data_IF_903540187073
#
_entry.id   IF_903540187073
#
_cell.length_a   1.000
_cell.length_b   1.000
_cell.length_c   1.000
_cell.angle_alpha   90.00
_cell.angle_beta   90.00
_cell.angle_gamma   90.00
#
_symmetry.space_group_name_H-M   'P 1'
#
loop_
_entity.id
_entity.type
_entity.pdbx_description
1 polymer ?
#
# COMPACT_ATOMS: atom_id res chain seq x y z
N UNK A 1 -48.94 28.55 37.63
CA UNK A 1 -47.81 28.19 37.57
C UNK A 1 -47.90 26.24 37.43
N UNK A 2 -48.08 25.61 36.33
CA UNK A 2 -47.30 24.85 35.50
C UNK A 2 -46.24 24.33 36.66
N UNK A 3 -46.41 23.02 36.17
CA UNK A 3 -45.75 22.32 35.06
C UNK A 3 -46.20 20.93 35.59
N UNK A 4 -46.47 20.09 34.10
CA UNK A 4 -47.01 18.82 33.92
C UNK A 4 -45.59 17.87 34.00
N UNK A 5 -45.75 16.78 34.64
CA UNK A 5 -44.53 15.62 34.53
C UNK A 5 -45.76 14.83 33.42
N UNK A 6 -45.00 14.73 32.17
CA UNK A 6 -45.64 13.13 31.47
C UNK A 6 -44.04 12.60 31.62
N UNK A 7 -44.43 11.02 31.79
CA UNK A 7 -43.07 10.52 31.83
C UNK A 7 -43.90 9.45 30.42
N UNK A 8 -43.03 9.55 28.98
CA UNK A 8 -43.03 8.79 27.90
C UNK A 8 -43.59 7.14 28.10
N UNK A 9 -44.45 6.77 27.34
CA UNK A 9 -44.40 5.36 27.13
C UNK A 9 -43.14 4.77 26.33
N UNK A 10 -43.07 3.71 26.57
CA UNK A 10 -42.13 2.63 25.73
C UNK A 10 -42.75 2.08 24.37
N UNK A 11 -41.71 2.51 23.54
CA UNK A 11 -42.05 1.77 22.27
C UNK A 11 -40.40 0.64 22.06
N UNK A 12 -40.95 -0.21 22.06
CA UNK A 12 -40.13 -1.40 21.78
C UNK A 12 -40.02 -1.57 20.29
N UNK A 13 -39.43 -1.29 19.53
CA UNK A 13 -38.97 -1.55 18.18
C UNK A 13 -37.42 -2.45 18.22
N UNK A 14 -37.71 -3.66 18.90
CA UNK A 14 -36.61 -5.02 18.26
C UNK A 14 -37.41 -6.07 17.85
N UNK A 15 -37.95 -6.05 16.47
CA UNK A 15 -37.97 -7.58 15.30
C UNK A 15 -37.50 -7.04 14.54
N UNK A 16 -36.74 -7.19 13.56
CA UNK A 16 -36.55 -6.93 12.15
C UNK A 16 -35.49 -8.14 12.19
N UNK A 17 -36.20 -9.50 11.81
CA UNK A 17 -35.36 -10.92 11.30
C UNK A 17 -34.54 -10.21 10.04
N UNK A 18 -33.09 -10.45 10.19
CA UNK A 18 -32.82 -10.23 9.29
C UNK A 18 -32.43 -11.68 8.47
N UNK A 19 -33.83 -12.12 7.82
CA UNK A 19 -33.63 -13.05 6.30
C UNK A 19 -32.61 -12.37 5.58
N UNK A 20 -31.20 -12.81 5.07
CA UNK A 20 -30.53 -12.04 4.33
C UNK A 20 -30.69 -11.99 3.11
N UNK A 21 -31.52 -11.50 2.01
CA UNK A 21 -32.21 -11.25 0.89
C UNK A 21 -30.64 -10.97 -0.07
N UNK A 22 -29.96 -11.74 -1.17
CA UNK A 22 -28.97 -11.30 -1.76
C UNK A 22 -28.93 -10.02 -2.11
N UNK A 23 -28.19 -8.90 -1.61
CA UNK A 23 -28.21 -7.94 -1.69
C UNK A 23 -27.84 -7.52 -3.41
N UNK A 24 -28.81 -6.85 -3.70
CA UNK A 24 -28.48 -6.47 -5.15
C UNK A 24 -26.90 -5.78 -5.21
N UNK A 25 -25.89 -5.97 -6.19
CA UNK A 25 -24.97 -5.50 -6.15
C UNK A 25 -25.13 -3.94 -6.80
N UNK A 26 -24.07 -3.26 -6.11
CA UNK A 26 -24.02 -1.87 -5.90
C UNK A 26 -23.25 -1.44 -7.15
N UNK A 27 -23.05 -0.13 -7.75
CA UNK A 27 -22.41 0.37 -8.51
C UNK A 27 -21.02 -0.51 -8.56
N UNK A 28 -20.14 -0.05 -7.89
CA UNK A 28 -18.49 -0.66 -7.65
C UNK A 28 -18.59 -1.76 -7.78
N UNK A 29 -19.46 -2.80 -7.45
CA UNK A 29 -19.39 -4.38 -7.80
C UNK A 29 -19.81 -4.39 -9.07
N UNK A 30 -20.56 -3.88 -9.44
CA UNK A 30 -20.92 -4.07 -10.90
C UNK A 30 -19.87 -3.48 -12.01
N UNK A 31 -19.24 -2.37 -11.64
CA UNK A 31 -18.06 -1.77 -12.04
C UNK A 31 -16.87 -2.91 -12.02
N UNK A 32 -16.54 -3.64 -10.78
CA UNK A 32 -15.53 -4.54 -11.19
C UNK A 32 -16.08 -5.91 -11.85
N UNK A 33 -17.54 -6.51 -11.77
CA UNK A 33 -17.49 -7.65 -12.23
C UNK A 33 -17.43 -7.46 -13.88
N UNK A 34 -17.91 -5.99 -14.89
CA UNK A 34 -17.65 -5.85 -15.84
C UNK A 34 -16.35 -6.04 -16.31
N UNK A 35 -15.40 -5.53 -15.37
CA UNK A 35 -13.68 -5.40 -15.40
C UNK A 35 -13.61 -7.12 -15.48
N UNK A 36 -13.71 -7.83 -14.16
CA UNK A 36 -13.49 -9.38 -14.57
C UNK A 36 -14.11 -9.85 -15.81
N UNK A 37 -15.14 -9.60 -16.21
CA UNK A 37 -15.88 -10.18 -17.81
C UNK A 37 -14.97 -9.74 -18.52
N UNK A 38 -14.87 -8.41 -18.76
CA UNK A 38 -13.80 -7.44 -20.06
C UNK A 38 -12.54 -8.70 -20.00
N UNK A 39 -12.15 -9.23 -18.92
CA UNK A 39 -11.06 -10.09 -19.19
C UNK A 39 -11.34 -11.39 -19.16
N UNK A 40 -12.41 -11.91 -19.27
CA UNK A 40 -12.86 -13.36 -19.64
C UNK A 40 -12.54 -13.78 -20.93
N UNK A 41 -11.85 -14.76 -20.62
CA UNK A 41 -11.44 -15.75 -22.40
C UNK A 41 -10.54 -14.70 -23.05
N UNK A 42 -9.29 -13.66 -22.72
CA UNK A 42 -8.57 -12.70 -23.05
C UNK A 42 -7.07 -13.61 -22.48
N UNK A 43 -6.41 -14.18 -23.71
CA UNK A 43 -5.20 -14.02 -23.67
C UNK A 43 -3.96 -13.12 -22.84
N UNK A 44 -2.64 -13.54 -22.85
CA UNK A 44 -2.09 -11.91 -22.05
C UNK A 44 -1.38 -10.89 -23.97
N UNK A 45 -1.52 -11.32 -25.02
CA UNK A 45 -1.72 -10.86 -26.53
C UNK A 45 -2.23 -10.17 -26.67
N UNK A 46 -3.85 -10.50 -26.38
CA UNK A 46 -5.05 -9.62 -26.75
C UNK A 46 -5.27 -8.54 -25.64
N UNK A 47 -4.91 -8.90 -24.16
CA UNK A 47 -4.74 -7.75 -23.20
C UNK A 47 -4.11 -7.22 -23.48
N UNK A 48 -2.92 -7.29 -23.53
CA UNK A 48 -1.42 -6.24 -24.37
C UNK A 48 -2.21 -5.09 -24.95
N UNK A 49 -2.51 -5.88 -26.65
CA UNK A 49 -3.23 -4.97 -27.31
C UNK A 49 -4.16 -3.96 -26.94
N UNK A 50 -5.23 -4.37 -26.10
CA UNK A 50 -5.85 -3.25 -25.53
C UNK A 50 -5.11 -2.40 -24.51
N UNK A 51 -4.35 -2.54 -23.63
CA UNK A 51 -3.49 -1.64 -23.04
C UNK A 51 -3.21 -0.70 -23.90
N UNK A 52 -2.26 -1.47 -24.98
CA UNK A 52 -1.73 -0.84 -25.94
C UNK A 52 -2.33 0.42 -26.72
N UNK A 53 -3.75 0.18 -26.96
CA UNK A 53 -4.98 1.17 -27.86
C UNK A 53 -5.19 1.93 -26.64
N UNK A 54 -5.19 1.76 -25.25
CA UNK A 54 -6.02 2.66 -24.73
C UNK A 54 -4.56 3.56 -23.95
N UNK A 55 -3.22 3.47 -24.25
CA UNK A 55 -1.91 4.16 -23.74
C UNK A 55 -1.82 5.13 -25.10
N UNK A 56 -2.55 4.52 -26.40
CA UNK A 56 -2.32 5.29 -27.46
C UNK A 56 -3.93 6.22 -27.92
N UNK A 57 -4.58 6.04 -27.04
CA UNK A 57 -5.90 6.88 -26.89
C UNK A 57 -5.57 8.17 -25.46
N UNK A 58 -5.00 7.66 -24.84
CA UNK A 58 -4.57 8.53 -23.87
C UNK A 58 -3.23 9.56 -24.08
N UNK A 59 -2.44 9.07 -25.06
CA UNK A 59 -1.58 10.05 -25.83
C UNK A 59 -2.18 11.26 -27.14
N UNK A 60 -3.72 11.19 -27.12
CA UNK A 60 -4.36 12.04 -28.51
C UNK A 60 -5.38 12.52 -27.40
N UNK A 61 -5.95 12.25 -26.35
CA UNK A 61 -6.40 13.41 -25.64
C UNK A 61 -6.12 13.90 -24.72
N UNK A 62 -4.51 13.84 -24.02
CA UNK A 62 -4.32 14.21 -23.19
C UNK A 62 -2.60 14.40 -22.87
N UNK A 63 -2.27 14.78 -24.04
CA UNK A 63 -0.81 14.69 -24.28
C UNK A 63 0.19 14.75 -23.23
N UNK A 64 0.02 16.04 -22.82
CA UNK A 64 0.84 16.92 -21.54
C UNK A 64 1.02 15.47 -20.58
N UNK A 65 -0.11 15.38 -20.08
CA UNK A 65 -0.82 14.51 -18.82
C UNK A 65 0.39 12.89 -19.12
N UNK A 66 0.20 12.31 -20.57
CA UNK A 66 0.54 11.28 -20.83
C UNK A 66 2.13 11.27 -21.13
N UNK A 67 2.88 12.83 -21.28
CA UNK A 67 3.66 12.27 -21.29
C UNK A 67 4.62 12.39 -20.14
N UNK A 68 4.31 13.04 -19.00
CA UNK A 68 4.22 13.43 -17.88
C UNK A 68 4.64 11.81 -17.14
N UNK A 69 3.59 11.28 -17.46
CA UNK A 69 3.36 9.80 -16.97
C UNK A 69 4.00 8.73 -17.33
N UNK A 70 4.17 9.01 -18.41
CA UNK A 70 5.39 8.16 -19.61
C UNK A 70 6.79 8.19 -18.82
N UNK A 71 7.28 9.27 -19.03
CA UNK A 71 8.78 9.80 -18.19
C UNK A 71 8.43 8.99 -17.03
N UNK A 72 7.92 9.23 -16.09
CA UNK A 72 7.62 8.49 -14.70
C UNK A 72 7.83 7.85 -15.06
N UNK A 73 7.23 6.82 -15.25
CA UNK A 73 7.21 5.49 -16.05
C UNK A 73 8.44 4.77 -16.06
N UNK A 74 9.24 5.46 -17.32
CA UNK A 74 10.56 5.06 -17.88
C UNK A 74 11.67 5.68 -17.04
N UNK A 75 11.66 6.67 -16.18
CA UNK A 75 12.28 6.98 -15.19
C UNK A 75 12.82 5.73 -13.97
N UNK A 76 11.58 5.45 -13.32
CA UNK A 76 11.81 4.89 -11.98
C UNK A 76 11.54 3.21 -12.65
N UNK A 77 11.02 2.55 -13.39
CA UNK A 77 11.34 1.59 -14.20
C UNK A 77 10.12 0.50 -13.07
N UNK A 78 9.82 0.98 -12.36
CA UNK A 78 8.71 -0.42 -11.01
C UNK A 78 7.96 -0.72 -11.51
N UNK A 79 7.22 -0.68 -13.07
CA UNK A 79 6.51 -1.02 -13.74
C UNK A 79 6.91 -1.47 -14.94
N UNK A 80 7.86 -1.38 -15.68
CA UNK A 80 8.63 -1.97 -17.27
C UNK A 80 8.77 -0.65 -17.60
N UNK A 81 8.93 -0.97 -18.72
CA UNK A 81 9.13 0.39 -19.40
C UNK A 81 8.00 0.69 -20.83
N UNK A 82 8.07 1.57 -21.50
CA UNK A 82 7.20 2.04 -22.14
C UNK A 82 7.83 3.28 -23.52
N UNK A 83 8.40 2.76 -24.77
CA UNK A 83 8.50 3.80 -25.20
C UNK A 83 8.55 2.86 -27.14
N UNK A 84 7.03 3.08 -27.29
CA UNK A 84 6.06 3.17 -28.54
C UNK A 84 6.65 2.97 -30.00
N UNK A 85 7.78 4.40 -29.67
CA UNK A 85 8.82 4.65 -30.92
C UNK A 85 10.24 3.12 -31.41
N UNK A 86 10.45 2.89 -30.49
CA UNK A 86 11.25 1.47 -30.20
C UNK A 86 10.63 0.42 -29.98
N UNK A 87 9.67 0.35 -30.14
CA UNK A 87 8.93 -1.37 -30.09
C UNK A 87 8.78 -1.68 -28.46
N UNK A 88 8.99 -0.64 -27.75
CA UNK A 88 9.42 -1.59 -26.36
C UNK A 88 7.59 -0.69 -25.43
N UNK A 89 7.00 -1.93 -25.18
CA UNK A 89 5.87 -1.97 -24.55
C UNK A 89 5.61 -2.81 -22.96
N UNK A 90 7.02 -3.28 -22.85
CA UNK A 90 6.71 -3.74 -21.44
C UNK A 90 5.69 -3.57 -20.58
N UNK A 91 5.75 -2.46 -19.98
CA UNK A 91 4.94 -1.62 -19.39
C UNK A 91 3.23 -2.56 -19.64
N UNK A 92 2.52 -2.58 -20.99
CA UNK A 92 1.40 -3.20 -21.40
C UNK A 92 1.27 -4.56 -21.11
N UNK A 93 2.82 -5.45 -21.51
CA UNK A 93 2.84 -6.66 -21.51
C UNK A 93 2.80 -6.98 -20.07
N UNK A 94 3.34 -6.24 -18.94
CA UNK A 94 3.32 -6.78 -17.28
C UNK A 94 2.04 -6.74 -16.69
N UNK A 95 1.32 -5.19 -17.05
CA UNK A 95 -0.33 -5.00 -16.85
C UNK A 95 -1.38 -6.63 -17.39
N UNK A 96 -0.37 -6.85 -18.63
CA UNK A 96 -1.58 -8.35 -19.36
C UNK A 96 -1.41 -8.87 -18.65
N UNK A 97 -0.04 -9.14 -18.01
CA UNK A 97 0.64 -11.00 -17.10
C UNK A 97 -0.49 -10.91 -16.10
N UNK A 98 -0.46 -9.55 -15.10
CA UNK A 98 -1.06 -8.83 -14.13
C UNK A 98 -2.66 -9.42 -13.75
N UNK A 99 -3.38 -9.21 -15.00
CA UNK A 99 -4.25 -9.23 -15.43
C UNK A 99 -4.73 -10.68 -16.08
N UNK A 100 -4.43 -11.28 -16.93
CA UNK A 100 -4.62 -12.40 -17.22
C UNK A 100 -4.16 -13.99 -16.18
N UNK A 101 -3.00 -13.34 -15.84
CA UNK A 101 -2.41 -14.61 -14.75
C UNK A 101 -3.11 -14.16 -13.69
N UNK A 102 -3.36 -13.27 -12.95
CA UNK A 102 -3.96 -12.67 -11.16
C UNK A 102 -5.14 -12.51 -11.63
N UNK A 103 -6.07 -12.82 -12.48
CA UNK A 103 -7.42 -12.12 -12.11
C UNK A 103 -8.42 -12.77 -10.78
N UNK A 104 -8.18 -14.25 -10.77
CA UNK A 104 -8.79 -14.87 -9.82
C UNK A 104 -8.03 -14.23 -8.33
N UNK A 105 -6.87 -13.83 -8.25
CA UNK A 105 -6.66 -13.52 -6.79
C UNK A 105 -6.89 -11.73 -6.54
N UNK A 106 -7.06 -10.77 -7.81
CA UNK A 106 -8.05 -10.12 -7.79
C UNK A 106 -9.45 -9.65 -7.41
N UNK A 107 -10.17 -11.38 -7.80
CA UNK A 107 -11.57 -11.16 -7.13
C UNK A 107 -11.38 -11.95 -6.02
N UNK A 108 -10.44 -12.45 -5.47
CA UNK A 108 -10.29 -12.77 -3.86
C UNK A 108 -10.03 -11.71 -3.08
N UNK A 109 -8.98 -10.58 -3.37
CA UNK A 109 -8.72 -9.52 -2.67
C UNK A 109 -9.79 -8.49 -2.94
N UNK A 110 -10.61 -8.36 -4.08
CA UNK A 110 -11.80 -7.35 -4.15
C UNK A 110 -12.52 -7.80 -3.02
N UNK A 111 -12.88 -9.65 -2.58
CA UNK A 111 -14.07 -10.28 -1.99
C UNK A 111 -13.68 -9.95 -0.31
N UNK A 112 -12.05 -10.17 0.15
CA UNK A 112 -11.79 -9.81 1.61
C UNK A 112 -11.65 -8.33 1.91
N UNK A 113 -12.08 -7.25 0.87
CA UNK A 113 -11.54 -5.77 1.09
C UNK A 113 -12.96 -5.79 2.08
N UNK A 114 -12.88 -5.00 3.38
CA UNK A 114 -13.50 -4.85 4.38
C UNK A 114 -14.68 -3.83 4.31
N UNK A 115 -14.51 -2.77 3.31
CA UNK A 115 -15.09 -1.79 3.07
C UNK A 115 -14.88 -1.28 1.98
N UNK A 116 -16.49 -0.49 1.16
CA UNK A 116 -16.60 -0.21 -0.14
C UNK A 116 -15.43 1.02 -0.22
N UNK A 117 -14.83 1.70 0.15
CA UNK A 117 -14.06 2.41 -0.07
C UNK A 117 -12.62 1.82 -0.56
N UNK A 118 -12.51 0.61 -0.22
CA UNK A 118 -11.16 -0.01 -0.14
C UNK A 118 -11.25 -0.67 -1.84
N UNK A 119 -13.00 -1.21 -1.94
CA UNK A 119 -13.17 -1.26 -3.06
C UNK A 119 -13.50 -0.56 -4.42
N UNK A 120 -13.76 0.42 -4.03
CA UNK A 120 -13.51 1.39 -5.15
C UNK A 120 -12.65 1.73 -5.68
N UNK A 121 -11.15 2.04 -4.40
CA UNK A 121 -9.65 1.88 -4.58
C UNK A 121 -9.36 1.43 -5.88
N UNK A 122 -9.34 -0.30 -5.43
CA UNK A 122 -9.13 -1.47 -6.27
C UNK A 122 -9.50 -1.29 -7.74
N UNK A 123 -10.91 -1.36 -7.79
CA UNK A 123 -11.60 -1.31 -9.04
C UNK A 123 -10.70 0.26 -9.79
N UNK A 124 -10.85 1.05 -9.31
CA UNK A 124 -10.17 2.67 -10.12
C UNK A 124 -8.89 2.38 -10.02
N UNK A 125 -7.73 1.94 -9.43
CA UNK A 125 -6.68 0.92 -9.69
C UNK A 125 -6.94 0.12 -10.82
N UNK A 126 -7.25 -0.71 -10.77
CA UNK A 126 -7.33 -1.83 -12.19
C UNK A 126 -8.11 -1.18 -13.16
N UNK A 127 -8.78 -0.25 -13.14
CA UNK A 127 -9.50 0.33 -14.40
C UNK A 127 -8.51 1.53 -14.65
N UNK A 128 -7.11 1.89 -14.20
CA UNK A 128 -6.51 3.30 -14.50
C UNK A 128 -5.20 2.20 -15.12
N UNK A 129 -4.96 1.07 -14.92
CA UNK A 129 -4.13 -0.14 -15.39
C UNK A 129 -4.68 -0.63 -16.97
N UNK A 130 -6.11 -0.70 -16.98
CA UNK A 130 -6.87 -0.80 -18.70
C UNK A 130 -6.51 -0.06 -19.35
N UNK A 131 -7.16 1.39 -18.53
CA UNK A 131 -7.44 2.56 -19.47
C UNK A 131 -6.55 3.44 -19.30
N UNK A 132 -5.51 3.47 -18.80
CA UNK A 132 -4.28 4.95 -18.39
C UNK A 132 -5.28 6.61 -18.37
N UNK A 133 -6.79 6.21 -17.53
CA UNK A 133 -7.40 7.14 -17.59
C UNK A 133 -7.37 7.84 -16.17
N UNK A 134 -6.79 9.33 -15.73
CA UNK A 134 -6.43 9.80 -14.59
C UNK A 134 -7.75 10.17 -13.74
N UNK A 135 -8.94 10.46 -14.61
CA UNK A 135 -10.18 10.59 -13.89
C UNK A 135 -10.74 9.98 -13.05
N UNK A 136 -9.91 8.36 -12.88
CA UNK A 136 -10.56 7.62 -11.60
C UNK A 136 -9.87 8.26 -10.91
N UNK A 137 -8.69 8.29 -10.67
CA UNK A 137 -7.59 8.86 -9.41
C UNK A 137 -8.43 9.72 -8.95
N UNK A 138 -8.29 10.70 -9.12
CA UNK A 138 -8.62 12.19 -8.48
C UNK A 138 -9.96 11.57 -7.70
N UNK A 139 -10.64 10.28 -7.64
CA UNK A 139 -12.16 10.43 -7.41
C UNK A 139 -11.47 9.76 -5.92
N UNK A 140 -10.41 8.92 -5.72
CA UNK A 140 -10.19 7.89 -4.61
C UNK A 140 -9.05 8.54 -3.93
N UNK A 141 -8.45 10.25 -3.99
CA UNK A 141 -7.57 10.27 -3.10
C UNK A 141 -7.98 10.96 -1.69
N UNK A 142 -7.51 10.23 -0.58
CA UNK A 142 -7.76 10.60 0.92
C UNK A 142 -7.20 11.90 1.06
N UNK A 143 -8.02 13.03 1.47
CA UNK A 143 -7.87 14.07 2.03
C UNK A 143 -8.41 14.74 3.54
N UNK A 144 -8.75 13.12 4.24
CA UNK A 144 -9.26 12.94 5.38
C UNK A 144 -8.02 12.97 6.33
N UNK A 145 -7.05 12.06 6.21
CA UNK A 145 -6.12 11.51 7.22
C UNK A 145 -4.75 11.50 6.33
N UNK A 146 -3.70 11.36 7.10
CA UNK A 146 -2.35 11.76 6.63
C UNK A 146 -1.58 10.08 6.38
N UNK A 147 -1.44 9.85 5.85
CA UNK A 147 -0.73 8.72 4.32
C UNK A 147 -0.65 8.09 6.14
N UNK A 148 -0.20 6.15 6.09
CA UNK A 148 -0.06 5.08 7.16
C UNK A 148 -1.15 5.40 8.31
N UNK A 149 -1.50 6.34 8.43
CA UNK A 149 -2.54 7.01 9.97
C UNK A 149 -4.11 6.93 9.49
N UNK A 150 -4.46 6.28 8.56
CA UNK A 150 -6.35 6.84 8.66
C UNK A 150 -6.85 6.19 10.14
N UNK A 151 -7.74 7.01 10.68
CA UNK A 151 -7.82 7.19 12.16
C UNK A 151 -9.10 6.52 11.98
N UNK A 152 -9.71 5.85 11.40
CA UNK A 152 -11.21 5.49 11.29
C UNK A 152 -10.32 3.51 11.34
N UNK A 153 -9.57 3.30 10.69
CA UNK A 153 -8.49 1.89 10.44
C UNK A 153 -7.71 1.85 11.61
N UNK A 154 -6.79 2.27 11.96
CA UNK A 154 -5.25 2.54 12.87
C UNK A 154 -6.17 3.48 14.49
N UNK A 155 -5.66 2.61 15.10
CA UNK A 155 -5.87 3.05 16.78
C UNK A 155 -4.08 2.55 17.20
N UNK A 156 -4.02 3.37 17.94
CA UNK A 156 -2.41 3.36 18.53
C UNK A 156 -3.04 3.65 20.02
N UNK A 157 -1.66 3.00 20.84
CA UNK A 157 -1.90 3.57 22.25
C UNK A 157 -0.12 3.57 23.08
N UNK A 158 -0.44 3.77 24.00
CA UNK A 158 1.00 4.04 24.83
C UNK A 158 1.85 2.76 24.56
N UNK A 159 0.86 1.66 24.66
CA UNK A 159 1.94 0.63 24.74
C UNK A 159 2.74 0.15 23.15
N UNK A 160 2.01 1.12 22.40
CA UNK A 160 2.37 0.71 20.76
C UNK A 160 4.09 0.25 20.47
N UNK A 161 4.44 -0.79 19.52
CA UNK A 161 6.03 -0.23 19.19
C UNK A 161 5.61 -0.64 17.75
N UNK A 162 6.19 0.88 17.14
CA UNK A 162 6.25 0.64 16.17
C UNK A 162 7.20 0.62 15.17
N UNK A 163 7.58 0.14 14.13
CA UNK A 163 8.49 -0.22 13.04
C UNK A 163 8.35 0.19 11.42
N UNK A 164 8.90 1.23 11.52
CA UNK A 164 8.54 1.96 10.19
C UNK A 164 10.36 1.30 9.41
N UNK A 165 9.95 0.28 8.00
CA UNK A 165 11.01 -0.39 7.27
C UNK A 165 10.53 0.81 6.18
N UNK A 166 11.45 0.95 5.59
CA UNK A 166 12.35 2.42 4.47
C UNK A 166 11.67 3.75 5.09
N UNK A 167 12.36 4.37 6.33
CA UNK A 167 12.38 5.49 6.89
C UNK A 167 12.47 6.65 6.57
N UNK A 168 13.35 6.56 5.26
CA UNK A 168 13.33 7.68 4.33
C UNK A 168 14.18 8.94 5.25
N UNK A 169 13.78 9.87 5.85
CA UNK A 169 14.12 11.13 5.76
C UNK A 169 13.32 10.64 7.47
N UNK A 170 12.53 10.46 7.97
CA UNK A 170 12.23 10.04 9.59
C UNK A 170 10.71 10.53 8.87
N UNK A 171 9.75 11.22 8.16
CA UNK A 171 8.87 11.47 7.85
C UNK A 171 7.47 10.77 8.74
N UNK A 172 7.54 9.50 8.29
CA UNK A 172 6.37 8.62 8.88
C UNK A 172 6.46 8.99 10.45
N UNK A 173 7.86 8.58 10.85
CA UNK A 173 7.82 9.02 12.63
C UNK A 173 7.29 10.44 12.72
N UNK A 174 8.18 12.02 12.19
CA UNK A 174 7.26 12.46 12.40
C UNK A 174 5.72 12.84 12.19
N UNK A 175 5.31 12.21 11.37
CA UNK A 175 3.64 12.16 10.82
C UNK A 175 3.26 11.10 12.09
N UNK A 176 3.86 10.36 12.61
CA UNK A 176 3.34 9.29 13.64
C UNK A 176 3.31 10.68 15.33
N UNK A 177 3.98 10.98 15.24
CA UNK A 177 3.81 11.97 16.53
C UNK A 177 3.04 13.19 16.26
N UNK A 178 2.97 13.43 15.07
CA UNK A 178 2.17 14.73 15.00
C UNK A 178 0.68 13.76 14.88
N UNK A 179 0.26 13.21 14.81
CA UNK A 179 -0.88 12.57 14.63
C UNK A 179 -1.63 11.75 16.10
N UNK A 180 -0.83 10.98 16.86
CA UNK A 180 -0.98 10.35 18.43
C UNK A 180 -0.70 11.01 19.49
N UNK A 181 0.38 11.70 18.97
CA UNK A 181 1.20 12.54 20.24
C UNK A 181 2.68 11.34 20.76
N UNK A 182 3.39 12.10 21.78
CA UNK A 182 4.61 11.66 22.29
C UNK A 182 4.49 11.06 23.25
N UNK A 183 3.00 10.59 24.23
CA UNK A 183 2.61 9.84 24.75
C UNK A 183 1.86 8.63 24.12
N UNK A 184 2.15 8.53 23.15
CA UNK A 184 0.79 7.18 22.05
C UNK A 184 1.97 6.20 22.11
N UNK A 185 3.12 6.20 22.07
CA UNK A 185 3.93 4.89 21.77
C UNK A 185 4.79 4.70 22.97
N UNK A 186 5.31 2.90 23.15
CA UNK A 186 6.56 2.80 23.64
C UNK A 186 7.42 3.21 23.16
N UNK A 187 7.67 2.88 21.91
CA UNK A 187 9.10 2.38 21.28
C UNK A 187 8.87 2.46 19.70
N UNK A 188 9.78 3.31 18.75
CA UNK A 188 9.87 3.64 17.52
C UNK A 188 11.02 3.04 17.17
N UNK A 189 11.25 1.91 16.07
CA UNK A 189 12.24 1.69 15.31
C UNK A 189 12.04 2.33 13.76
N UNK A 190 12.91 2.34 13.33
CA UNK A 190 13.25 3.00 11.84
C UNK A 190 14.54 2.45 11.35
N UNK A 191 14.23 1.53 10.48
CA UNK A 191 14.96 0.84 9.52
C UNK A 191 15.28 1.55 8.36
N UNK A 192 16.44 2.19 7.88
CA UNK A 192 17.00 2.58 6.49
C UNK A 192 18.49 2.42 6.44
N UNK A 193 18.96 2.49 4.87
CA UNK A 193 20.31 2.14 4.53
C UNK A 193 21.06 3.16 4.06
N UNK A 194 20.26 3.85 3.72
CA UNK A 194 21.09 5.27 2.81
C UNK A 194 21.54 6.09 4.22
N UNK A 195 22.91 6.22 3.82
CA UNK A 195 23.45 7.48 5.20
C UNK A 195 22.83 8.62 5.12
N UNK A 196 22.96 9.43 4.21
CA UNK A 196 22.28 10.69 3.51
C UNK A 196 20.16 10.86 3.87
N UNK A 197 19.66 9.76 4.04
CA UNK A 197 18.81 9.76 5.05
C UNK A 197 18.74 9.73 6.66
N UNK A 198 19.23 8.94 6.59
CA UNK A 198 19.72 8.13 8.17
C UNK A 198 20.11 10.15 9.21
N UNK A 199 20.85 10.67 8.02
CA UNK A 199 21.67 11.99 9.05
C UNK A 199 20.13 13.15 8.98
N UNK A 200 19.07 12.94 8.27
CA UNK A 200 17.86 13.51 7.78
C UNK A 200 17.02 13.16 8.85
N UNK A 201 17.07 12.07 9.64
CA UNK A 201 16.01 10.96 10.35
C UNK A 201 16.56 11.40 11.93
N UNK A 202 17.97 11.58 12.40
CA UNK A 202 18.49 12.05 13.27
C UNK A 202 18.02 13.80 13.49
N UNK A 203 18.10 14.59 12.69
CA UNK A 203 17.79 16.09 12.46
C UNK A 203 16.49 16.01 12.93
N UNK A 204 15.27 15.20 12.01
CA UNK A 204 14.45 15.51 12.16
C UNK A 204 13.45 14.86 13.43
N UNK A 205 14.24 13.75 14.54
CA UNK A 205 13.84 13.09 15.63
C UNK A 205 14.46 14.32 16.92
N UNK A 206 15.38 15.29 16.40
CA UNK A 206 15.64 16.39 17.39
C UNK A 206 14.86 17.70 17.58
N UNK A 207 14.42 18.03 15.75
CA UNK A 207 13.56 19.03 16.03
C UNK A 207 12.27 18.87 16.35
N UNK A 208 11.47 17.27 16.35
CA UNK A 208 10.64 17.30 16.84
C UNK A 208 10.10 16.40 17.85
N UNK A 209 11.63 16.50 18.56
CA UNK A 209 11.27 15.97 19.82
C UNK A 209 11.12 14.72 20.02
N UNK A 210 11.18 14.04 19.11
CA UNK A 210 10.81 12.50 19.31
C UNK A 210 11.53 11.56 20.19
N UNK A 211 11.10 10.88 20.84
CA UNK A 211 11.69 9.93 22.31
C UNK A 211 11.66 8.70 21.94
N UNK A 212 12.65 7.87 22.53
CA UNK A 212 12.48 6.38 22.37
C UNK A 212 12.30 5.57 20.77
N UNK A 213 12.98 6.46 20.19
CA UNK A 213 13.45 5.63 18.40
C UNK A 213 14.74 5.12 18.63
N UNK A 214 14.74 4.04 18.11
CA UNK A 214 15.73 3.56 17.59
C UNK A 214 16.11 3.23 16.52
N UNK A 215 17.47 3.58 15.10
CA UNK A 215 17.74 4.29 14.11
C UNK A 215 18.64 2.69 13.82
N UNK A 216 17.66 2.06 12.72
CA UNK A 216 18.62 0.93 12.44
C UNK A 216 18.94 1.08 10.76
N UNK A 217 20.46 1.31 11.18
CA UNK A 217 21.41 0.98 9.82
C UNK A 217 21.19 -0.19 9.12
N UNK A 218 20.09 -0.89 8.98
CA UNK A 218 19.75 -1.78 7.90
C UNK A 218 18.68 -2.07 7.40
N UNK A 219 18.86 -3.23 6.06
CA UNK A 219 17.77 -3.65 5.37
C UNK A 219 16.66 -4.51 5.51
N UNK A 220 15.46 -4.44 6.12
CA UNK A 220 14.44 -5.74 6.28
C UNK A 220 14.25 -6.67 5.39
N UNK A 221 14.38 -8.23 5.62
CA UNK A 221 14.32 -8.80 4.49
C UNK A 221 14.07 -10.41 4.93
N UNK A 222 14.46 -11.55 4.13
CA UNK A 222 13.50 -12.56 4.41
C UNK A 222 15.00 -13.65 5.12
N UNK A 223 16.25 -13.15 5.47
CA UNK A 223 17.33 -13.53 6.00
C UNK A 223 18.19 -12.48 6.78
N UNK A 224 19.29 -12.78 7.38
CA UNK A 224 20.15 -12.22 7.90
C UNK A 224 20.95 -12.67 6.65
N UNK A 225 22.19 -10.88 7.02
CA UNK A 225 23.57 -10.81 5.73
C UNK A 225 23.82 -10.09 5.59
N UNK A 226 23.91 -9.70 4.09
CA UNK A 226 24.99 -8.46 3.56
C UNK A 226 24.07 -8.80 2.57
N UNK A 227 23.38 -6.86 1.97
CA UNK A 227 23.54 -6.96 0.48
C UNK A 227 24.43 -5.66 -0.25
N UNK A 228 24.19 -5.77 -1.25
CA UNK A 228 25.10 -4.33 -1.65
C UNK A 228 23.98 -3.73 -2.56
N UNK A 229 24.27 -2.37 -2.72
CA UNK A 229 23.64 -0.73 -2.76
C UNK A 229 24.69 -0.78 -4.12
N UNK A 230 23.62 -0.40 -5.79
CA UNK A 230 24.08 -0.46 -6.46
C UNK A 230 24.64 1.29 -6.58
N UNK A 231 25.88 1.85 -6.12
CA UNK A 231 25.83 3.42 -6.27
C UNK A 231 25.70 3.95 -7.67
N UNK A 232 24.84 4.81 -7.48
CA UNK A 232 24.76 5.38 -8.37
C UNK A 232 23.32 6.43 -9.13
N UNK A 233 23.21 6.72 -7.53
CA UNK A 233 22.17 8.38 -8.00
C UNK A 233 21.56 8.49 -6.47
N UNK A 234 21.34 9.71 -6.13
CA UNK A 234 20.77 10.52 -5.22
C UNK A 234 19.56 10.27 -5.20
N UNK A 235 18.88 8.98 -5.51
CA UNK A 235 17.35 8.89 -5.95
C UNK A 235 16.76 8.26 -4.80
N UNK A 236 15.25 8.38 -4.51
CA UNK A 236 14.55 8.49 -3.47
C UNK A 236 14.30 6.40 -3.53
N UNK A 237 14.61 6.17 -4.41
CA UNK A 237 15.02 4.29 -5.00
C UNK A 237 16.14 4.02 -4.80
N UNK A 238 16.45 3.37 -3.55
CA UNK A 238 17.68 2.48 -2.78
C UNK A 238 16.92 1.25 -2.77
N UNK A 239 17.27 0.57 -4.08
CA UNK A 239 17.04 -1.16 -4.34
C UNK A 239 17.99 -1.76 -3.71
N UNK A 240 18.13 -2.89 -3.11
CA UNK A 240 19.29 -3.63 -2.69
C UNK A 240 19.40 -4.93 -3.79
N UNK A 241 20.82 -5.20 -3.89
CA UNK A 241 21.63 -6.06 -5.02
C UNK A 241 22.25 -7.23 -4.67
N UNK A 242 22.46 -8.08 -5.14
CA UNK A 242 23.86 -9.00 -5.03
C UNK A 242 25.04 -8.38 -4.99
N UNK A 243 25.00 -7.31 -5.94
CA UNK A 243 26.58 -6.94 -5.94
C UNK A 243 26.04 -5.44 -6.54
N UNK A 244 27.33 -4.57 -6.05
CA UNK A 244 27.38 -2.78 -5.74
C UNK A 244 28.79 -2.31 -4.92
N UNK A 245 28.63 -1.32 -4.72
CA UNK A 245 29.81 -0.54 -3.87
C UNK A 245 30.01 -0.22 -2.74
N UNK A 246 28.54 -0.22 -2.24
CA UNK A 246 28.61 -0.24 -0.40
C UNK A 246 27.60 -1.32 0.19
N UNK A 247 27.73 -1.76 0.76
CA UNK A 247 27.40 -3.30 1.65
C UNK A 247 26.46 -2.41 2.64
N UNK A 248 25.73 -3.33 2.75
CA UNK A 248 23.79 -3.18 3.45
C UNK A 248 23.67 -4.47 4.42
N UNK A 249 23.97 -3.90 5.83
CA UNK A 249 23.49 -5.36 6.79
C UNK A 249 22.03 -5.52 6.58
N UNK A 250 21.79 -6.81 5.93
CA UNK A 250 19.85 -7.68 5.67
C UNK A 250 20.12 -7.94 7.18
N UNK A 251 18.18 -7.89 7.69
CA UNK A 251 18.44 -8.79 8.96
C UNK A 251 16.43 -9.16 8.57
N UNK A 252 16.04 -10.37 9.31
CA UNK A 252 14.59 -10.43 9.77
C UNK A 252 14.40 -10.09 10.69
N UNK A 253 12.99 -9.22 10.51
CA UNK A 253 12.52 -8.10 11.83
C UNK A 253 12.38 -8.91 12.82
N UNK A 254 12.01 -10.42 12.27
CA UNK A 254 11.66 -11.70 13.79
C UNK A 254 13.19 -12.03 14.69
N UNK A 255 14.01 -11.39 14.37
CA UNK A 255 15.07 -11.67 14.77
C UNK A 255 15.84 -10.54 15.52
N UNK A 256 16.04 -9.09 14.63
CA UNK A 256 16.67 -8.15 15.31
C UNK A 256 15.65 -7.47 16.16
N UNK A 257 14.51 -7.63 16.46
CA UNK A 257 13.38 -6.92 17.67
C UNK A 257 13.35 -7.87 18.69
N UNK A 258 13.70 -8.21 19.46
CA UNK A 258 13.45 -8.78 20.26
C UNK A 258 11.88 -8.65 21.34
N UNK A 259 11.33 -8.02 21.50
CA UNK A 259 10.16 -7.64 21.94
C UNK A 259 8.94 -7.67 21.16
N UNK A 260 7.63 -7.63 21.41
CA UNK A 260 6.34 -7.68 21.05
C UNK A 260 6.27 -6.36 19.96
N UNK A 261 6.29 -6.69 18.52
CA UNK A 261 5.79 -5.21 17.75
C UNK A 261 4.38 -5.51 17.48
N UNK A 262 3.68 -4.22 17.34
CA UNK A 262 2.44 -4.25 17.49
C UNK A 262 1.61 -3.39 16.33
N UNK A 263 2.73 -2.37 15.70
CA UNK A 263 2.56 -1.97 14.36
C UNK A 263 3.88 -1.62 13.49
N UNK A 264 3.44 -2.53 12.02
CA UNK A 264 4.65 -2.34 11.28
C UNK A 264 4.02 -1.56 9.94
N UNK A 265 5.11 -0.71 9.58
CA UNK A 265 4.62 0.07 8.10
C UNK A 265 5.54 -0.22 7.50
N UNK A 266 5.91 -0.46 6.18
CA UNK A 266 6.84 -0.73 5.05
C UNK A 266 6.35 -0.31 3.69
N UNK A 267 7.51 0.37 3.29
CA UNK A 267 7.76 1.61 2.19
C UNK A 267 9.29 1.13 1.45
N UNK A 268 9.58 0.22 0.86
CA UNK A 268 11.06 0.07 0.52
C UNK A 268 11.23 -0.42 -0.79
N UNK A 269 10.49 0.08 -1.90
CA UNK A 269 10.67 0.36 -3.37
C UNK A 269 10.53 -1.06 -4.21
N UNK A 270 9.97 -2.05 -3.74
CA UNK A 270 10.42 -2.96 -4.17
C UNK A 270 10.64 -4.78 -3.56
N UNK A 271 11.15 -4.14 -1.58
CA UNK A 271 11.42 -4.98 -1.30
C UNK A 271 10.44 -5.70 -0.53
N UNK A 272 9.46 -5.61 -0.78
CA UNK A 272 8.14 -5.24 0.61
C UNK A 272 7.85 -7.29 0.84
N UNK A 273 7.78 -7.84 -0.33
CA UNK A 273 7.54 -9.62 -0.51
C UNK A 273 8.66 -9.98 0.71
N UNK A 274 10.26 -9.42 0.50
CA UNK A 274 11.18 -9.89 0.81
C UNK A 274 11.42 -9.85 2.71
N UNK A 275 10.80 -8.46 2.87
CA UNK A 275 11.00 -7.87 4.34
C UNK A 275 9.74 -8.38 4.64
N UNK A 276 8.01 -8.52 4.32
CA UNK A 276 7.51 -9.23 4.75
C UNK A 276 7.47 -10.86 5.26
N UNK A 277 8.27 -11.42 4.38
CA UNK A 277 9.04 -12.84 4.71
C UNK A 277 9.63 -12.95 6.17
N UNK A 278 10.20 -11.86 6.56
CA UNK A 278 11.24 -11.80 7.63
C UNK A 278 10.27 -11.32 8.84
N UNK A 279 9.44 -10.88 8.60
CA UNK A 279 7.95 -10.56 9.78
C UNK A 279 6.87 -11.73 9.95
N UNK A 280 7.14 -12.72 9.17
CA UNK A 280 6.18 -13.42 9.46
C UNK A 280 5.81 -14.54 10.90
N UNK A 281 7.18 -14.07 11.69
CA UNK A 281 6.52 -15.04 13.09
C UNK A 281 6.29 -13.98 14.00
N UNK A 282 6.08 -12.74 13.37
CA UNK A 282 5.89 -11.92 14.59
C UNK A 282 4.10 -11.31 13.93
N UNK A 283 4.18 -11.38 12.89
CA UNK A 283 2.80 -11.23 12.23
C UNK A 283 1.68 -12.72 13.05
N UNK A 284 2.20 -13.70 12.69
CA UNK A 284 1.38 -14.70 13.47
C UNK A 284 1.58 -14.59 14.74
N UNK A 285 2.42 -14.57 15.51
CA UNK A 285 2.27 -14.12 16.65
C UNK A 285 1.69 -13.29 17.44
N UNK A 286 1.50 -12.17 17.10
CA UNK A 286 1.50 -10.66 18.00
C UNK A 286 0.36 -9.82 17.28
N UNK A 287 -0.11 -10.24 15.99
CA UNK A 287 -1.56 -9.68 15.06
C UNK A 287 -0.91 -8.15 15.10
N UNK A 288 0.27 -7.74 14.47
CA UNK A 288 0.80 -6.38 14.73
C UNK A 288 -0.51 -5.83 13.57
N UNK A 289 -0.68 -4.76 13.56
CA UNK A 289 -1.37 -3.59 12.66
C UNK A 289 -0.56 -3.54 11.35
N UNK A 290 -0.92 -3.72 10.09
CA UNK A 290 0.08 -3.32 8.88
C UNK A 290 -0.28 -2.07 8.49
N UNK A 291 0.30 -1.43 7.99
CA UNK A 291 0.60 -0.15 6.44
C UNK A 291 1.67 -0.70 5.41
N UNK A 292 1.32 -1.16 4.50
CA UNK A 292 2.17 -1.48 3.63
C UNK A 292 2.08 -0.66 1.91
N UNK A 293 2.96 -0.36 1.80
CA UNK A 293 3.12 0.75 0.48
C UNK A 293 2.60 -0.40 -0.37
N UNK A 294 1.70 -1.04 -1.19
CA UNK A 294 1.45 -1.99 -2.26
C UNK A 294 1.46 -1.50 -3.39
N UNK A 295 2.28 -0.70 -3.98
CA UNK A 295 2.34 -0.21 -5.54
C UNK A 295 3.49 -0.35 -6.49
N UNK A 296 4.61 -0.84 -5.46
CA UNK A 296 5.78 -0.51 -5.96
C UNK A 296 6.25 -1.96 -7.93
N UNK A 297 5.30 -3.29 -7.24
CA UNK A 297 5.10 -3.51 -8.98
C UNK A 297 3.26 -3.96 -8.97
N UNK A 298 2.85 -4.67 -9.61
CA UNK A 298 1.74 -5.36 -10.07
C UNK A 298 1.57 -6.48 -9.28
N UNK A 299 2.09 -7.19 -8.40
CA UNK A 299 2.21 -7.92 -7.60
C UNK A 299 1.42 -7.69 -6.06
N UNK A 300 2.05 -6.65 -5.65
CA UNK A 300 2.05 -6.54 -4.60
C UNK A 300 1.10 -6.56 -3.71
N UNK A 301 -0.53 -5.55 -4.39
CA UNK A 301 -1.32 -5.64 -4.12
C UNK A 301 -2.08 -6.97 -3.67
N UNK A 302 -1.84 -7.74 -4.33
CA UNK A 302 -2.61 -9.18 -4.00
C UNK A 302 -1.94 -10.18 -3.05
N UNK A 303 -0.46 -9.99 -3.45
CA UNK A 303 0.63 -11.06 -3.09
C UNK A 303 0.63 -10.86 -1.65
N UNK A 304 1.00 -9.25 -1.19
CA UNK A 304 1.08 -9.20 -0.37
C UNK A 304 -0.20 -9.40 1.02
N UNK A 305 -1.09 -8.92 0.13
CA UNK A 305 -2.35 -9.17 0.96
C UNK A 305 -2.17 -11.16 1.06
N UNK A 306 -2.21 -11.57 0.33
CA UNK A 306 -2.53 -13.13 0.77
C UNK A 306 -1.21 -13.78 1.72
N UNK A 307 -0.02 -12.97 1.46
CA UNK A 307 1.01 -13.89 2.43
C UNK A 307 0.23 -13.36 3.97
N UNK A 308 0.07 -11.82 4.28
CA UNK A 308 -0.65 -11.67 5.55
C UNK A 308 -1.79 -12.83 5.82
N UNK A 309 -2.57 -12.69 5.33
CA UNK A 309 -3.80 -13.36 5.47
C UNK A 309 -3.42 -14.80 5.52
N UNK A 310 -2.31 -15.42 4.72
CA UNK A 310 -1.82 -17.15 5.05
C UNK A 310 -1.45 -17.65 6.53
N UNK A 311 -0.54 -16.06 6.62
CA UNK A 311 0.22 -16.19 8.33
C UNK A 311 -0.87 -15.76 9.50
N UNK A 312 -1.67 -14.99 8.58
CA UNK A 312 -3.26 -14.76 10.03
C UNK A 312 -4.28 -14.63 9.28
N UNK A 313 -5.54 -15.35 9.03
CA UNK A 313 -6.73 -15.11 7.98
C UNK A 313 -7.82 -14.31 9.24
N UNK A 314 -7.06 -14.33 10.59
CA UNK A 314 -8.29 -13.24 11.34
C UNK A 314 -8.31 -11.78 10.72
N UNK A 315 -6.83 -11.10 9.78
CA UNK A 315 -6.79 -9.59 9.58
C UNK A 315 -8.03 -9.09 8.57
N UNK A 316 -8.72 -7.83 9.13
CA UNK A 316 -9.73 -7.36 8.55
C UNK A 316 -8.43 -6.66 7.58
N UNK A 317 -8.53 -6.50 6.07
CA UNK A 317 -8.28 -5.37 4.95
C UNK A 317 -9.18 -4.48 4.52
N UNK A 318 -8.30 -3.31 3.95
CA UNK A 318 -8.42 -2.26 3.62
C UNK A 318 -7.27 -1.66 2.81
N UNK A 319 -7.63 -0.71 2.05
CA UNK A 319 -7.22 -0.12 0.94
C UNK A 319 -7.40 1.57 1.35
N UNK A 320 -6.09 2.14 0.78
CA UNK A 320 -6.34 3.65 1.16
C UNK A 320 -5.42 4.34 0.25
N UNK A 321 -5.98 5.57 -0.65
CA UNK A 321 -4.79 5.98 -1.65
C UNK A 321 -4.53 7.86 -1.47
N UNK A 322 -3.06 8.02 -1.37
CA UNK A 322 -2.05 9.24 -0.78
C UNK A 322 -2.03 9.80 -1.86
N UNK A 323 -2.00 8.71 -3.10
CA UNK A 323 -0.81 9.53 -3.99
C UNK A 323 -1.27 11.13 -5.35
N UNK A 324 -0.99 10.83 -6.40
CA UNK A 324 -0.72 12.01 -7.03
C UNK A 324 -2.56 11.53 -8.03
N UNK A 325 -3.13 12.70 -8.12
CA UNK A 325 -4.65 12.52 -8.78
C UNK A 325 -4.61 11.80 -10.46
N UNK A 326 -3.10 12.04 -10.41
CA UNK A 326 -2.78 11.55 -12.31
C UNK A 326 -2.57 10.10 -12.60
N UNK A 327 -1.29 9.78 -11.76
CA UNK A 327 -1.36 8.26 -11.49
C UNK A 327 -1.13 7.63 -10.42
N UNK A 328 -1.75 6.10 -10.20
CA UNK A 328 -1.67 5.41 -9.02
C UNK A 328 -0.39 4.83 -8.75
N UNK A 329 -0.02 5.82 -7.52
CA UNK A 329 1.05 5.95 -6.36
C UNK A 329 0.61 5.98 -5.00
N UNK A 330 1.71 5.58 -3.94
CA UNK A 330 0.78 5.48 -2.66
C UNK A 330 0.03 5.09 -2.18
N UNK A 331 -0.98 3.75 -2.99
CA UNK A 331 -1.27 2.99 -2.11
C UNK A 331 -1.20 2.33 -1.21
N UNK A 332 -1.93 2.36 -0.07
CA UNK A 332 -1.64 1.65 1.42
C UNK A 332 -2.57 0.50 1.47
N UNK A 333 -2.07 -0.67 1.69
CA UNK A 333 -2.91 -1.94 2.51
C UNK A 333 -2.75 -2.22 3.62
N UNK A 334 -3.82 -2.28 4.71
CA UNK A 334 -4.09 -1.90 6.01
C UNK A 334 -4.41 -3.42 6.07
N UNK A 335 -4.11 -4.02 7.27
CA UNK A 335 -3.72 -5.46 7.80
C UNK A 335 -4.42 -4.79 9.54
N UNK A 336 -5.17 -4.93 10.10
CA UNK A 336 -6.03 -4.70 11.32
C UNK A 336 -6.31 -5.70 11.83
#
# INVERSE_FOLDING_TARGET
MSTQSESSAANDFNDIDHASSPETPNQIDLEFESLMEFMEGKDVSQMAEAIKRNLKYFSTTNNRVYNNTVNFINEHKLWGTYYPEQEDYELAENRAHAFVEHREDFKWLYQILNDYRSKRILVNILYYWLMSDPKRIDQIYDKTFSQYFDLDIVKCSKDEVFVDIGGFIGDTLVSYVQTFGNDCYKKLYCYEIAPANIEYIEKNIELFHIDHVEIKEKGASDRNGTMYLSSNELSSINQLSESGEMTVPIVKIDDDIEEDVTFIKMDIEGGEEKALLGCLEKIKKNHPKLALSVYHNHKDLWKLTRMIYEADPSYHFYLRYYGSPVFPTEYILYAI
#
